data_IF_684493284898
#
_entry.id   IF_684493284898
#
_cell.length_a   1.000
_cell.length_b   1.000
_cell.length_c   1.000
_cell.angle_alpha   90.00
_cell.angle_beta   90.00
_cell.angle_gamma   90.00
#
_symmetry.space_group_name_H-M   'P 1'
#
loop_
_entity.id
_entity.type
_entity.pdbx_description
1 polymer ?
#
# COMPACT_ATOMS: atom_id res chain seq x y z
N UNK A 1 -7.65 10.67 5.57
CA UNK A 1 -6.66 9.86 6.33
C UNK A 1 -6.02 9.43 5.55
N UNK A 2 -5.04 9.81 5.04
CA UNK A 2 -3.95 8.72 3.73
C UNK A 2 -2.63 7.98 4.98
N UNK A 3 -3.25 6.82 4.47
CA UNK A 3 -2.21 5.87 4.65
C UNK A 3 -0.97 6.01 3.88
N UNK A 4 -0.24 6.70 4.52
CA UNK A 4 1.03 7.00 3.89
C UNK A 4 1.86 5.58 3.61
N UNK A 5 1.31 4.96 2.46
CA UNK A 5 2.55 3.32 2.06
C UNK A 5 3.24 4.71 1.16
N UNK A 6 4.84 4.15 1.91
CA UNK A 6 5.95 4.10 1.16
C UNK A 6 6.55 3.65 0.17
N UNK A 7 5.49 3.83 -1.17
CA UNK A 7 6.07 3.71 -2.29
C UNK A 7 7.61 4.26 -2.79
N UNK A 8 7.82 3.21 -2.70
CA UNK A 8 9.56 3.12 -3.66
C UNK A 8 10.52 2.76 -2.61
N UNK A 9 10.45 2.45 -1.56
CA UNK A 9 11.19 2.02 -0.22
C UNK A 9 11.89 0.98 -0.74
N UNK A 10 11.61 0.04 -2.12
CA UNK A 10 11.39 -1.27 -2.23
C UNK A 10 13.21 -1.77 -2.82
N UNK A 11 13.80 -0.95 -3.30
CA UNK A 11 14.87 -1.11 -3.79
C UNK A 11 16.37 -1.45 -3.09
N UNK A 12 16.52 -1.33 -1.89
CA UNK A 12 17.19 -1.43 -0.76
C UNK A 12 17.21 -1.97 0.66
N UNK A 13 16.14 -3.26 0.86
CA UNK A 13 16.10 -2.79 2.00
C UNK A 13 17.12 -3.41 3.24
N UNK A 14 18.35 -3.19 2.75
CA UNK A 14 19.63 -3.17 3.74
C UNK A 14 20.17 -2.06 3.84
N UNK A 15 20.30 -1.24 3.25
CA UNK A 15 20.48 0.45 2.97
C UNK A 15 19.42 1.68 3.20
N UNK A 16 18.32 0.86 3.16
CA UNK A 16 17.27 1.76 3.48
C UNK A 16 16.63 1.96 4.54
N UNK A 17 17.35 0.99 5.66
CA UNK A 17 16.22 0.95 6.56
C UNK A 17 16.56 2.06 7.68
N UNK A 18 17.69 2.41 7.81
CA UNK A 18 18.16 3.87 8.25
C UNK A 18 17.03 4.92 7.95
N UNK A 19 16.96 4.92 6.79
CA UNK A 19 16.14 6.38 6.03
C UNK A 19 14.90 6.25 6.53
N UNK A 20 14.84 5.02 6.40
CA UNK A 20 12.63 4.52 6.61
C UNK A 20 12.54 4.78 7.94
N UNK A 21 13.26 4.63 9.47
CA UNK A 21 13.62 5.07 10.15
C UNK A 21 13.42 6.57 10.65
N UNK A 22 14.40 7.23 10.12
CA UNK A 22 14.44 9.04 9.75
C UNK A 22 13.11 8.91 9.14
N UNK A 23 12.31 8.75 8.34
CA UNK A 23 11.19 8.53 7.78
C UNK A 23 10.18 8.75 8.57
N UNK A 24 9.97 7.91 9.47
CA UNK A 24 9.32 7.60 10.38
C UNK A 24 9.15 8.50 11.71
N UNK A 25 10.41 8.64 12.11
CA UNK A 25 10.57 9.94 12.72
C UNK A 25 10.10 11.43 12.71
N UNK A 26 9.57 11.74 11.14
CA UNK A 26 9.43 12.98 10.62
C UNK A 26 8.24 12.66 10.69
N UNK A 27 7.29 11.58 10.40
CA UNK A 27 6.13 11.43 10.54
C UNK A 27 5.43 11.73 11.31
N UNK A 28 6.16 11.15 12.43
CA UNK A 28 5.73 11.38 13.96
C UNK A 28 5.89 12.89 14.69
N UNK A 29 6.41 13.51 13.45
CA UNK A 29 6.11 15.13 14.25
C UNK A 29 5.18 15.38 13.21
N UNK A 30 4.00 15.32 12.50
CA UNK A 30 3.39 15.53 11.54
C UNK A 30 2.05 16.06 11.95
N UNK A 31 1.03 16.98 11.70
CA UNK A 31 0.00 17.52 13.00
C UNK A 31 -1.23 17.63 12.05
N UNK A 32 -2.00 17.58 12.80
CA UNK A 32 -3.81 17.61 11.62
C UNK A 32 -3.48 18.95 11.80
N UNK A 33 -4.73 19.32 11.43
CA UNK A 33 -5.08 21.10 11.60
C UNK A 33 -5.54 21.40 12.60
N UNK A 34 -6.30 20.36 13.60
CA UNK A 34 -6.31 20.66 14.47
C UNK A 34 -5.53 20.68 15.90
N UNK A 35 -4.28 20.33 15.41
CA UNK A 35 -2.83 20.22 15.91
C UNK A 35 -2.43 19.04 16.96
N UNK A 36 -3.14 17.67 16.54
CA UNK A 36 -3.09 16.13 16.52
C UNK A 36 -2.22 15.40 16.13
N UNK A 37 -1.34 14.25 16.64
CA UNK A 37 -0.68 14.19 15.99
C UNK A 37 -1.05 12.81 15.10
N UNK A 38 -1.15 12.18 13.80
CA UNK A 38 -1.40 11.28 13.06
C UNK A 38 -1.34 9.72 13.68
N UNK A 39 -1.91 9.30 13.74
CA UNK A 39 -1.89 8.03 14.03
C UNK A 39 -1.11 6.91 12.98
N UNK A 40 0.20 6.62 12.69
CA UNK A 40 0.41 5.72 12.04
C UNK A 40 0.21 4.06 12.92
N UNK A 41 0.12 3.53 11.33
CA UNK A 41 -0.34 2.02 11.55
C UNK A 41 0.81 1.51 10.23
N UNK A 42 1.52 0.46 10.73
CA UNK A 42 2.69 0.11 10.08
C UNK A 42 1.97 -1.05 9.38
N UNK A 43 2.14 -0.96 7.78
CA UNK A 43 2.28 -1.97 6.99
C UNK A 43 2.98 -3.50 6.99
N UNK A 44 2.75 -4.55 6.90
CA UNK A 44 4.10 -5.40 6.84
C UNK A 44 4.49 -5.46 5.80
N UNK A 45 6.00 -5.59 5.74
CA UNK A 45 6.35 -6.38 4.08
C UNK A 45 6.72 -7.59 4.00
N UNK A 46 6.02 -6.93 2.43
CA UNK A 46 6.03 -8.67 1.40
C UNK A 46 7.34 -9.14 1.09
N UNK A 47 7.66 -9.90 1.43
CA UNK A 47 8.74 -11.00 0.85
C UNK A 47 9.00 -10.65 -0.23
N UNK A 48 10.68 -10.84 -0.38
CA UNK A 48 10.71 -10.14 -2.28
C UNK A 48 10.28 -11.17 -2.96
N UNK A 49 9.87 -11.01 -4.13
CA UNK A 49 9.58 -11.57 -4.98
C UNK A 49 10.71 -11.50 -6.42
N UNK A 50 10.75 -12.30 -7.35
CA UNK A 50 11.89 -12.10 -8.35
C UNK A 50 10.87 -12.52 -9.41
N UNK A 51 11.65 -11.65 -10.82
CA UNK A 51 11.26 -12.25 -11.63
C UNK A 51 12.07 -13.60 -12.02
N UNK A 52 12.11 -14.16 -13.50
CA UNK A 52 12.61 -15.13 -14.38
C UNK A 52 14.09 -14.76 -14.73
N UNK A 53 14.88 -13.72 -14.53
CA UNK A 53 15.87 -12.78 -14.93
C UNK A 53 16.34 -12.12 -13.64
N UNK A 54 15.73 -12.44 -12.26
CA UNK A 54 16.49 -12.57 -11.11
C UNK A 54 16.40 -11.07 -10.70
N UNK A 55 15.91 -10.23 -11.10
CA UNK A 55 15.76 -9.10 -11.05
C UNK A 55 14.18 -8.87 -10.02
N UNK A 56 14.31 -8.18 -8.82
CA UNK A 56 13.36 -7.68 -8.20
C UNK A 56 12.03 -7.44 -8.46
N UNK A 57 10.62 -7.57 -8.02
CA UNK A 57 9.74 -7.51 -8.46
C UNK A 57 8.88 -6.62 -7.16
N UNK A 58 8.31 -5.93 -7.40
CA UNK A 58 7.43 -4.35 -6.19
C UNK A 58 6.78 -4.60 -5.91
N UNK A 59 6.99 -6.33 -5.08
CA UNK A 59 5.98 -6.76 -4.13
C UNK A 59 5.49 -5.48 -2.45
N UNK A 60 4.64 -4.88 -2.88
CA UNK A 60 4.05 -3.96 -1.52
C UNK A 60 2.64 -3.90 -1.06
N UNK A 61 2.48 -3.74 0.03
CA UNK A 61 0.78 -4.21 0.73
C UNK A 61 0.08 -2.38 0.46
N UNK A 62 1.29 -1.46 0.20
CA UNK A 62 1.14 -0.01 0.26
C UNK A 62 0.47 0.45 -0.99
N UNK A 63 0.15 -0.36 -1.88
CA UNK A 63 -0.45 -0.26 -3.67
C UNK A 63 -1.98 -0.56 -3.51
N UNK A 64 -2.70 -0.22 -2.54
CA UNK A 64 -3.71 -0.57 -1.97
C UNK A 64 -4.83 0.88 -2.65
N UNK A 65 -6.16 0.28 -3.16
CA UNK A 65 -7.09 1.28 -3.96
C UNK A 65 -8.25 1.44 -2.78
N UNK A 66 -8.36 2.62 -2.86
CA UNK A 66 -9.51 2.98 -2.05
C UNK A 66 -10.83 3.01 -2.45
N UNK A 67 -11.98 2.89 -1.95
CA UNK A 67 -13.26 2.75 -2.96
C UNK A 67 -13.90 3.27 -1.81
N UNK A 68 -15.05 3.65 -2.51
CA UNK A 68 -16.45 3.95 -1.39
C UNK A 68 -16.81 3.40 -0.14
N UNK A 69 -17.31 1.84 -0.57
CA UNK A 69 -17.38 0.60 0.10
C UNK A 69 -16.39 -0.21 0.71
N UNK A 70 -14.86 -0.34 -0.04
CA UNK A 70 -14.21 -1.20 0.09
C UNK A 70 -12.86 -0.59 -0.39
N UNK A 71 -11.82 -1.46 0.56
CA UNK A 71 -10.27 -0.90 0.27
C UNK A 71 -9.90 -2.49 -0.42
N UNK A 72 -9.24 -2.20 -1.82
CA UNK A 72 -8.66 -3.48 -2.35
C UNK A 72 -7.28 -3.27 -2.33
N UNK A 73 -6.92 -5.02 -1.46
CA UNK A 73 -5.07 -4.57 -1.54
C UNK A 73 -4.79 -5.71 -1.96
N UNK A 74 -3.50 -5.31 -2.78
CA UNK A 74 -2.86 -6.33 -3.32
C UNK A 74 -2.14 -7.88 -2.40
N UNK A 75 -2.26 -8.99 -2.68
CA UNK A 75 -1.80 -10.08 -1.94
C UNK A 75 -0.96 -10.94 -2.69
N UNK A 76 0.14 -11.55 -2.68
CA UNK A 76 1.39 -12.18 -3.14
C UNK A 76 1.81 -13.77 -2.54
N UNK A 77 0.84 -14.52 -2.22
CA UNK A 77 0.49 -15.70 -1.66
C UNK A 77 2.11 -16.31 -0.84
N UNK A 78 1.51 -14.71 0.17
CA UNK A 78 2.07 -14.64 1.56
C UNK A 78 1.29 -15.20 2.70
N UNK A 79 0.64 -15.85 3.12
CA UNK A 79 -0.72 -15.89 3.73
C UNK A 79 -0.45 -15.22 5.08
N UNK A 80 0.37 -14.91 6.08
CA UNK A 80 0.50 -14.46 7.36
C UNK A 80 0.58 -13.21 6.82
N UNK A 81 1.70 -12.66 6.02
CA UNK A 81 1.81 -11.12 5.37
C UNK A 81 0.45 -10.42 5.27
N UNK A 82 -0.38 -11.46 3.96
CA UNK A 82 -1.30 -10.91 3.58
C UNK A 82 -2.83 -10.75 4.25
N UNK A 83 -2.73 -11.51 5.57
CA UNK A 83 -3.81 -11.61 6.58
C UNK A 83 -3.48 -10.21 7.51
N UNK A 84 -1.85 -9.83 7.66
CA UNK A 84 -1.13 -9.20 8.44
C UNK A 84 -1.84 -7.50 8.08
N UNK A 85 -1.83 -7.77 6.62
CA UNK A 85 -1.83 -6.45 5.67
C UNK A 85 -3.17 -6.03 5.46
N UNK A 86 -4.41 -7.70 5.73
CA UNK A 86 -5.84 -7.15 5.59
C UNK A 86 -6.36 -5.98 6.88
N UNK A 87 -5.86 -6.73 8.22
CA UNK A 87 -5.68 -6.65 9.59
C UNK A 87 -5.42 -4.58 9.92
N UNK A 88 -4.28 -4.68 9.06
CA UNK A 88 -4.01 -2.73 9.57
C UNK A 88 -5.01 -2.14 8.68
N UNK A 89 -5.12 -2.49 7.10
CA UNK A 89 -5.88 -1.94 7.04
C UNK A 89 -7.83 -1.81 7.40
N UNK A 90 -7.97 -2.88 7.61
CA UNK A 90 -9.23 -2.69 8.50
C UNK A 90 -9.29 -1.65 9.28
N UNK A 91 -8.35 -1.67 10.39
CA UNK A 91 -7.98 -0.78 11.23
C UNK A 91 -8.38 0.74 10.75
N UNK A 92 -7.32 0.69 9.39
CA UNK A 92 -7.46 2.06 8.94
C UNK A 92 -8.63 2.39 8.02
N UNK A 93 -9.08 2.02 7.95
CA UNK A 93 -10.60 2.41 7.27
C UNK A 93 -11.85 1.21 7.81
N UNK A 94 -12.00 1.39 9.01
CA UNK A 94 -13.12 1.51 9.83
C UNK A 94 -14.40 1.13 9.19
N UNK A 95 -15.37 -0.27 8.81
CA UNK A 95 -16.95 0.41 7.96
C UNK A 95 -16.09 -0.29 6.52
N UNK A 96 -15.74 -0.36 6.00
CA UNK A 96 -15.49 -0.62 4.36
C UNK A 96 -14.66 -2.36 4.42
N UNK A 97 -15.16 -2.77 3.41
CA UNK A 97 -14.56 -4.37 2.82
C UNK A 97 -13.19 -4.11 2.66
N UNK A 98 -12.43 -5.01 3.01
CA UNK A 98 -11.18 -5.47 2.81
C UNK A 98 -10.96 -6.70 1.74
N UNK A 99 -10.43 -6.06 0.59
CA UNK A 99 -10.83 -7.40 -0.04
C UNK A 99 -9.17 -7.34 -0.74
N UNK A 100 -9.02 -8.36 -0.92
CA UNK A 100 -7.35 -9.19 -1.57
C UNK A 100 -7.16 -9.71 -3.17
N UNK A 101 -6.57 -9.02 -3.75
CA UNK A 101 -6.39 -9.34 -4.56
C UNK A 101 -5.49 -9.63 -5.45
N UNK A 102 -4.84 -11.01 -5.79
CA UNK A 102 -3.47 -11.30 -6.16
C UNK A 102 -3.09 -10.95 -7.43
N UNK A 103 -1.54 -10.46 -7.05
CA UNK A 103 -0.99 -9.51 -8.23
C UNK A 103 -0.08 -9.96 -8.25
N UNK A 104 0.52 -11.13 -8.02
CA UNK A 104 1.46 -11.61 -8.55
C UNK A 104 1.68 -11.92 -10.18
N UNK A 105 0.89 -12.12 -10.81
CA UNK A 105 1.09 -11.49 -12.15
C UNK A 105 1.08 -10.22 -12.64
N UNK A 106 0.36 -9.26 -12.18
CA UNK A 106 0.69 -7.92 -12.11
C UNK A 106 2.53 -7.10 -12.06
N UNK A 107 2.72 -7.65 -10.50
CA UNK A 107 4.50 -7.16 -10.63
C UNK A 107 5.27 -7.30 -11.72
N UNK A 108 4.99 -8.47 -12.25
CA UNK A 108 5.83 -8.47 -13.65
C UNK A 108 6.25 -7.61 -14.62
N UNK A 109 5.11 -6.70 -14.29
CA UNK A 109 5.24 -5.66 -15.23
C UNK A 109 5.57 -4.31 -14.44
N UNK A 110 6.47 -4.31 -13.34
CA UNK A 110 7.12 -3.54 -12.43
C UNK A 110 5.83 -2.22 -11.56
N UNK A 111 4.80 -2.80 -11.43
CA UNK A 111 3.50 -2.39 -11.07
C UNK A 111 2.49 -3.04 -10.28
N UNK A 112 1.62 -2.52 -9.27
CA UNK A 112 0.89 -3.42 -9.04
C UNK A 112 -0.39 -2.73 -8.86
N UNK A 113 -1.06 -3.17 -8.20
CA UNK A 113 -3.04 -3.08 -7.63
C UNK A 113 -3.32 -1.56 -8.62
N UNK A 114 -2.63 -0.75 -7.44
CA UNK A 114 -3.28 0.87 -7.65
C UNK A 114 -2.96 1.51 -8.81
N UNK A 115 -1.63 0.75 -9.38
CA UNK A 115 -0.82 1.58 -10.66
C UNK A 115 -1.82 1.03 -12.02
N UNK A 116 -2.58 -0.11 -12.27
CA UNK A 116 -3.16 -0.30 -12.99
C UNK A 116 -4.87 0.60 -12.90
N UNK A 117 -5.21 1.15 -11.80
CA UNK A 117 -5.98 1.91 -11.83
C UNK A 117 -6.37 3.24 -11.93
N UNK A 118 -7.69 3.77 -11.85
CA UNK A 118 -7.78 5.67 -12.37
C UNK A 118 -9.15 5.72 -11.16
N UNK A 119 -8.69 6.37 -10.49
CA UNK A 119 -10.25 6.98 -9.59
C UNK A 119 -10.47 8.32 -9.68
N UNK A 120 -11.76 8.08 -9.98
CA UNK A 120 -12.93 9.76 -10.70
C UNK A 120 -13.50 9.77 -9.44
N UNK A 121 -13.57 11.27 -8.82
CA UNK A 121 -14.23 11.67 -7.67
C UNK A 121 -16.24 10.96 -8.08
N UNK A 122 -16.77 10.84 -7.41
CA UNK A 122 -18.23 10.92 -7.75
C UNK A 122 -19.03 11.21 -8.47
N UNK A 123 -18.84 12.44 -8.31
CA UNK A 123 -19.38 14.02 -9.46
C UNK A 123 -18.80 14.02 -10.63
N UNK A 124 -17.77 13.57 -11.18
CA UNK A 124 -17.16 13.21 -12.31
C UNK A 124 -17.25 11.87 -12.75
N UNK A 125 -18.20 11.91 -14.01
CA UNK A 125 -18.70 10.93 -14.59
C UNK A 125 -17.84 10.71 -16.25
N UNK A 126 -17.03 9.78 -16.31
CA UNK A 126 -16.25 9.59 -17.33
C UNK A 126 -17.18 10.02 -18.72
N UNK A 127 -16.98 10.75 -19.51
CA UNK A 127 -18.26 10.42 -20.52
C UNK A 127 -17.69 9.35 -21.31
N UNK A 128 -18.81 8.31 -21.63
CA UNK A 128 -19.19 7.21 -22.42
C UNK A 128 -17.72 7.38 -23.21
N UNK A 129 -17.14 6.58 -23.00
CA UNK A 129 -15.93 5.88 -24.09
C UNK A 129 -16.76 4.88 -25.34
#
# INVERSE_FOLDING_TARGET
EIGSGLVGSEMCIRDSYTELQLMEEQLKTFRTLEGKPYRLLPLPMAETAYDEEENRLPATYANFLIMNQAVLYPTYNQPANDQKAAEVLAQAFPGREIVGIDCRALIQQHGSLHCVTMQYPENVKPDKF
#
